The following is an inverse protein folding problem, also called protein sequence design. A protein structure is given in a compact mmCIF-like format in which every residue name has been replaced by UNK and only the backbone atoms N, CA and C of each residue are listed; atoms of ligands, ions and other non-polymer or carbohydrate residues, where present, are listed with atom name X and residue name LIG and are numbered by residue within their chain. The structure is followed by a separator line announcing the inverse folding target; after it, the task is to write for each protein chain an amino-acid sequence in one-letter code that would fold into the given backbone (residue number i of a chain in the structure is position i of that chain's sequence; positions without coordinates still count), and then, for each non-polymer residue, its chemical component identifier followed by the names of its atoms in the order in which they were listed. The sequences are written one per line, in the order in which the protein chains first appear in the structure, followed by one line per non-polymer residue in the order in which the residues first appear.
data_IF_704651621636
#
_entry.id   IF_704651621636
#
_cell.length_a   1.000
_cell.length_b   1.000
_cell.length_c   1.000
_cell.angle_alpha   90.00
_cell.angle_beta   90.00
_cell.angle_gamma   90.00
#
_symmetry.space_group_name_H-M   'P 1'
#
loop_
_entity.id
_entity.type
_entity.pdbx_description
1 polymer ?
#
# COMPACT_ATOMS: atom_id res chain seq x y z
N UNK A 1 50.88 -57.76 90.35
CA UNK A 1 49.50 -57.26 90.86
C UNK A 1 49.44 -56.27 90.45
N UNK A 2 50.91 -55.13 89.68
CA UNK A 2 50.11 -54.08 89.49
C UNK A 2 49.89 -53.81 87.96
N UNK A 3 50.47 -55.04 86.83
CA UNK A 3 50.37 -54.81 85.69
C UNK A 3 49.21 -55.39 85.22
N UNK A 4 48.23 -56.06 85.92
CA UNK A 4 47.44 -56.46 85.88
C UNK A 4 45.99 -55.55 86.50
N UNK A 5 46.17 -54.79 87.28
CA UNK A 5 45.45 -53.59 87.27
C UNK A 5 45.23 -52.46 86.34
N UNK A 6 46.76 -52.17 85.80
CA UNK A 6 46.44 -51.00 84.64
C UNK A 6 46.08 -51.42 83.38
N UNK A 7 46.00 -52.76 83.24
CA UNK A 7 45.56 -53.61 81.79
C UNK A 7 43.93 -52.77 82.14
N UNK A 8 43.06 -53.23 83.38
CA UNK A 8 41.98 -53.83 83.59
C UNK A 8 40.54 -52.08 83.83
N UNK A 9 42.32 -50.87 84.10
CA UNK A 9 41.86 -49.81 83.98
C UNK A 9 41.78 -49.01 82.72
N UNK A 10 42.64 -49.63 81.59
CA UNK A 10 42.34 -49.36 80.32
C UNK A 10 41.15 -50.08 79.50
N UNK A 11 41.18 -50.93 80.30
CA UNK A 11 39.43 -51.38 79.19
C UNK A 11 38.08 -50.76 79.68
N UNK A 12 38.23 -50.15 80.98
CA UNK A 12 37.65 -49.57 81.81
C UNK A 12 37.09 -47.91 81.39
N UNK A 13 38.15 -47.31 80.36
CA UNK A 13 38.25 -45.89 79.61
C UNK A 13 37.69 -45.77 78.43
N UNK A 14 37.99 -47.03 78.16
CA UNK A 14 37.44 -47.25 76.42
C UNK A 14 35.50 -47.31 76.36
N UNK A 15 34.70 -46.08 77.16
CA UNK A 15 33.55 -46.12 76.57
C UNK A 15 32.60 -46.33 75.66
N UNK A 16 32.33 -47.36 75.30
CA UNK A 16 32.13 -47.92 73.44
C UNK A 16 30.23 -46.87 73.99
N UNK A 17 30.51 -45.81 72.74
CA UNK A 17 28.91 -45.40 73.11
C UNK A 17 28.63 -46.20 71.60
N UNK A 18 27.57 -47.19 72.40
CA UNK A 18 26.95 -48.06 71.04
C UNK A 18 26.16 -47.33 70.86
N UNK A 19 25.50 -46.78 69.35
CA UNK A 19 24.19 -45.64 69.16
C UNK A 19 23.71 -46.77 68.71
N UNK A 20 22.78 -47.77 68.69
CA UNK A 20 21.91 -48.99 68.13
C UNK A 20 21.28 -47.61 67.30
N UNK A 21 21.34 -47.12 65.71
CA UNK A 21 19.90 -46.70 64.61
C UNK A 21 18.59 -48.17 64.88
N UNK A 22 17.61 -47.90 64.93
CA UNK A 22 16.85 -48.83 64.47
C UNK A 22 16.06 -49.19 63.12
N UNK A 23 16.81 -50.10 62.31
CA UNK A 23 16.74 -50.21 61.24
C UNK A 23 15.36 -51.77 61.44
N UNK A 24 14.78 -51.30 60.27
CA UNK A 24 13.32 -52.71 60.27
C UNK A 24 13.35 -52.99 58.76
N UNK A 25 14.57 -53.72 58.44
CA UNK A 25 14.36 -54.32 56.94
C UNK A 25 14.60 -55.71 56.69
N UNK A 26 14.47 -56.09 55.82
CA UNK A 26 14.07 -57.83 55.63
C UNK A 26 15.29 -58.64 55.43
N UNK A 27 16.66 -57.58 55.15
CA UNK A 27 17.77 -57.58 53.98
C UNK A 27 18.69 -57.32 55.08
N UNK A 28 18.54 -56.75 56.56
CA UNK A 28 19.86 -56.23 57.38
C UNK A 28 20.38 -55.48 57.03
N UNK A 29 20.03 -54.05 55.86
CA UNK A 29 20.41 -53.14 55.14
C UNK A 29 20.85 -52.11 56.44
N UNK A 30 22.01 -51.61 56.54
CA UNK A 30 22.84 -50.23 57.78
C UNK A 30 21.31 -49.28 57.45
N UNK A 31 20.37 -49.15 58.91
CA UNK A 31 19.71 -47.75 57.88
C UNK A 31 20.40 -46.40 57.82
N UNK A 32 19.71 -46.01 56.93
CA UNK A 32 19.89 -44.59 56.93
C UNK A 32 20.62 -43.31 58.39
N UNK A 33 22.09 -43.25 57.63
CA UNK A 33 22.71 -42.44 58.90
C UNK A 33 21.64 -41.19 59.55
N UNK A 34 20.59 -40.45 58.63
CA UNK A 34 20.11 -39.58 59.20
C UNK A 34 19.00 -39.56 59.37
N UNK A 35 18.27 -41.08 59.85
CA UNK A 35 16.87 -41.63 59.98
C UNK A 35 16.67 -42.33 61.74
N UNK A 36 16.22 -41.44 62.17
CA UNK A 36 15.97 -42.48 63.55
C UNK A 36 15.25 -43.80 63.51
N UNK A 37 14.16 -43.36 62.68
CA UNK A 37 13.45 -44.97 62.19
C UNK A 37 13.45 -45.28 60.73
N UNK A 38 14.19 -46.33 60.33
CA UNK A 38 14.37 -46.84 59.02
C UNK A 38 13.63 -47.89 58.57
N UNK A 39 12.76 -48.20 57.81
CA UNK A 39 11.77 -48.78 57.31
C UNK A 39 11.54 -49.34 56.37
N UNK A 40 12.43 -50.26 55.56
CA UNK A 40 12.68 -50.36 54.31
C UNK A 40 12.07 -51.70 53.91
N UNK A 41 11.14 -52.00 53.00
CA UNK A 41 10.09 -53.12 52.38
C UNK A 41 9.14 -53.21 50.98
N UNK A 42 9.65 -53.64 50.05
CA UNK A 42 8.93 -53.60 48.85
C UNK A 42 7.47 -54.50 48.77
N UNK A 43 7.29 -54.79 49.96
CA UNK A 43 5.93 -55.52 50.04
C UNK A 43 4.79 -55.41 51.18
N UNK A 44 5.27 -54.55 51.70
CA UNK A 44 4.74 -54.08 53.50
C UNK A 44 5.31 -52.72 53.97
N UNK A 45 4.10 -52.37 54.28
CA UNK A 45 4.39 -51.02 54.71
C UNK A 45 4.20 -51.23 56.87
N UNK A 46 4.10 -49.06 57.03
CA UNK A 46 4.29 -48.72 58.42
C UNK A 46 2.18 -49.10 58.81
N UNK A 47 1.66 -49.79 59.94
CA UNK A 47 0.63 -49.77 60.17
C UNK A 47 0.93 -48.95 61.77
N UNK A 48 0.22 -47.33 61.21
CA UNK A 48 0.30 -46.36 62.82
C UNK A 48 -0.66 -46.65 63.17
N UNK A 49 -1.04 -46.23 64.74
CA UNK A 49 -2.33 -46.54 65.46
C UNK A 49 -3.41 -46.73 64.96
N UNK A 50 -4.19 -47.47 64.81
CA UNK A 50 -5.65 -47.51 64.19
C UNK A 50 -6.66 -47.10 65.48
N UNK A 51 -7.80 -46.50 65.00
CA UNK A 51 -8.66 -46.00 66.26
C UNK A 51 -9.97 -45.66 65.55
N UNK A 52 -11.10 -45.71 66.24
CA UNK A 52 -12.46 -44.77 65.91
C UNK A 52 -12.07 -43.24 66.44
N UNK A 53 -12.75 -42.41 65.50
CA UNK A 53 -12.84 -41.05 66.16
C UNK A 53 -13.04 -40.84 67.22
N UNK A 54 -13.99 -41.11 67.93
CA UNK A 54 -13.88 -41.53 69.49
C UNK A 54 -13.05 -41.32 70.38
N UNK A 55 -12.43 -42.37 69.81
CA UNK A 55 -10.66 -43.22 70.95
C UNK A 55 -9.52 -41.89 70.39
N UNK A 56 -9.40 -41.42 69.26
CA UNK A 56 -8.76 -40.36 68.65
C UNK A 56 -8.71 -39.16 69.58
N UNK A 57 -10.24 -38.33 69.85
CA UNK A 57 -10.54 -37.33 70.32
C UNK A 57 -10.04 -37.97 71.81
N UNK A 58 -10.38 -38.67 72.43
CA UNK A 58 -10.21 -39.21 73.62
C UNK A 58 -8.67 -39.28 74.12
N UNK A 59 -7.87 -39.21 72.97
CA UNK A 59 -6.44 -38.88 73.35
C UNK A 59 -5.98 -37.61 74.17
N UNK A 60 -5.61 -37.84 75.82
CA UNK A 60 -5.07 -36.66 76.24
C UNK A 60 -3.70 -36.29 75.99
N UNK A 61 -3.59 -34.78 76.08
CA UNK A 61 -2.44 -34.13 75.67
C UNK A 61 -1.72 -34.80 74.33
N UNK A 62 -2.22 -35.09 73.28
CA UNK A 62 -1.44 -35.75 72.14
C UNK A 62 -0.45 -34.50 71.93
N UNK A 63 0.82 -35.18 71.31
CA UNK A 63 1.64 -34.16 71.22
C UNK A 63 1.75 -33.96 68.95
N UNK A 64 2.17 -32.98 69.58
CA UNK A 64 2.19 -32.21 67.94
C UNK A 64 3.26 -33.42 66.99
N UNK A 65 2.40 -33.83 66.01
CA UNK A 65 2.83 -34.52 64.70
C UNK A 65 2.22 -35.90 65.25
N UNK A 66 1.70 -35.82 66.13
CA UNK A 66 1.10 -37.12 66.53
C UNK A 66 0.16 -37.83 65.20
N UNK A 67 0.76 -38.73 64.47
CA UNK A 67 -0.21 -39.49 63.33
C UNK A 67 -1.10 -40.98 64.10
N UNK A 68 -2.10 -40.45 63.50
CA UNK A 68 -3.17 -41.92 63.43
C UNK A 68 -3.84 -42.03 62.52
N UNK A 69 -4.31 -43.75 61.96
CA UNK A 69 -5.37 -43.80 61.04
C UNK A 69 -6.67 -43.99 61.68
N UNK A 70 -7.57 -42.94 61.55
CA UNK A 70 -8.96 -42.65 62.40
C UNK A 70 -9.55 -44.05 61.18
N UNK A 71 -10.10 -44.75 61.66
CA UNK A 71 -11.18 -45.91 61.01
C UNK A 71 -12.52 -45.56 60.85
N UNK A 72 -12.82 -44.66 61.49
CA UNK A 72 -14.60 -44.02 61.32
C UNK A 72 -14.64 -43.36 59.85
N UNK A 73 -13.29 -42.23 59.58
CA UNK A 73 -13.31 -41.29 58.55
C UNK A 73 -12.68 -42.46 57.49
N UNK A 74 -11.83 -43.07 57.76
CA UNK A 74 -10.81 -43.75 56.60
C UNK A 74 -9.81 -42.87 55.88
N UNK A 75 -9.37 -42.09 56.88
CA UNK A 75 -8.31 -41.29 57.01
C UNK A 75 -7.21 -41.16 57.84
N UNK A 76 -5.58 -40.70 57.71
CA UNK A 76 -4.76 -40.56 58.46
C UNK A 76 -4.79 -39.09 59.05
N UNK A 77 -4.98 -39.28 60.09
CA UNK A 77 -4.93 -37.92 60.43
C UNK A 77 -3.77 -37.44 62.11
N UNK A 78 -3.03 -36.44 61.73
CA UNK A 78 -2.17 -35.82 62.39
C UNK A 78 -2.83 -34.65 63.94
N UNK A 79 -2.28 -34.51 65.14
CA UNK A 79 -2.53 -33.32 65.80
C UNK A 79 -1.36 -32.46 65.51
N UNK A 80 -2.10 -31.33 65.11
CA UNK A 80 -0.86 -29.96 64.76
C UNK A 80 -0.96 -28.92 65.95
N UNK A 81 -0.78 -29.62 67.11
CA UNK A 81 -1.05 -28.73 68.15
C UNK A 81 -2.36 -27.82 68.82
N UNK A 82 -3.44 -27.70 67.87
CA UNK A 82 -4.67 -26.90 68.49
C UNK A 82 -5.70 -27.88 68.21
N UNK A 83 -5.51 -28.84 67.23
CA UNK A 83 -6.80 -30.13 66.57
C UNK A 83 -6.26 -31.13 66.05
N UNK A 84 -6.96 -31.98 65.95
CA UNK A 84 -6.60 -32.81 65.12
C UNK A 84 -7.12 -32.77 63.18
N UNK A 85 -6.09 -33.03 62.50
CA UNK A 85 -6.18 -32.64 60.91
C UNK A 85 -6.09 -33.87 60.23
N UNK A 86 -7.29 -34.04 59.11
CA UNK A 86 -6.85 -34.75 58.42
C UNK A 86 -6.12 -34.96 57.13
N UNK A 87 -5.62 -35.59 56.68
CA UNK A 87 -4.32 -35.78 55.38
C UNK A 87 -4.84 -35.53 54.16
N UNK A 88 -6.61 -35.87 54.53
CA UNK A 88 -6.96 -36.07 53.07
C UNK A 88 -7.92 -34.97 52.33
N UNK A 89 -8.46 -34.16 53.16
CA UNK A 89 -9.51 -33.60 53.07
C UNK A 89 -8.30 -32.41 52.17
N UNK A 90 -9.19 -31.70 51.02
CA UNK A 90 -8.01 -30.35 50.47
C UNK A 90 -8.71 -29.09 51.70
N UNK A 91 -8.09 -28.39 51.93
CA UNK A 91 -8.54 -26.67 52.25
C UNK A 91 -9.45 -25.95 51.69
N UNK A 92 -9.47 -26.22 49.97
CA UNK A 92 -10.81 -25.68 49.73
C UNK A 92 -11.95 -26.90 49.26
N UNK A 93 -12.70 -25.91 49.27
CA UNK A 93 -14.57 -26.70 49.04
C UNK A 93 -14.84 -26.58 47.88
N UNK A 94 -14.35 -25.17 47.33
CA UNK A 94 -14.51 -25.03 45.49
C UNK A 94 -14.11 -25.30 44.99
N UNK A 95 -15.01 -26.71 43.78
CA UNK A 95 -14.37 -26.86 42.67
C UNK A 95 -14.24 -26.26 41.51
N UNK A 96 -14.68 -24.72 41.60
CA UNK A 96 -14.72 -23.83 40.60
C UNK A 96 -13.38 -23.59 40.76
N UNK A 97 -12.64 -23.01 42.04
CA UNK A 97 -11.46 -22.58 41.81
C UNK A 97 -9.70 -22.80 41.83
N UNK A 98 -9.77 -24.26 41.78
CA UNK A 98 -8.96 -25.26 41.61
C UNK A 98 -9.17 -25.17 39.54
N UNK A 99 -7.54 -24.75 39.11
CA UNK A 99 -7.17 -25.41 38.20
C UNK A 99 -7.04 -27.37 38.44
N UNK A 100 -8.41 -27.92 37.97
CA UNK A 100 -8.69 -29.32 38.10
C UNK A 100 -7.92 -30.11 37.32
N UNK A 101 -7.35 -29.68 36.36
CA UNK A 101 -5.99 -30.34 34.66
C UNK A 101 -5.19 -29.46 34.78
N UNK A 102 -4.46 -29.68 35.28
CA UNK A 102 -3.12 -28.62 34.68
C UNK A 102 -2.63 -29.69 33.27
N UNK A 103 -2.64 -30.56 33.01
CA UNK A 103 -3.03 -31.04 31.42
C UNK A 103 -4.08 -30.67 30.56
N UNK A 104 -5.19 -30.43 31.10
CA UNK A 104 -6.36 -29.85 30.56
C UNK A 104 -6.60 -28.50 30.05
N UNK A 105 -5.08 -27.41 30.64
CA UNK A 105 -5.52 -26.15 30.31
C UNK A 105 -4.19 -26.27 29.60
N UNK A 106 -3.27 -26.85 29.41
CA UNK A 106 -1.95 -27.22 28.73
C UNK A 106 -2.40 -28.20 27.74
N UNK A 107 -3.26 -28.49 27.39
CA UNK A 107 -3.40 -29.71 26.08
C UNK A 107 -4.05 -29.02 24.70
N UNK A 108 -3.56 -29.04 24.12
CA UNK A 108 -3.33 -27.78 22.71
C UNK A 108 -5.01 -27.78 22.22
N UNK A 109 -4.96 -26.39 22.46
CA UNK A 109 -6.20 -25.86 21.80
C UNK A 109 -6.94 -25.67 22.72
N UNK A 110 -6.30 -24.13 23.48
CA UNK A 110 -7.18 -23.24 24.42
C UNK A 110 -8.18 -22.21 23.72
N UNK A 111 -8.91 -22.67 23.03
CA UNK A 111 -10.24 -22.09 22.38
C UNK A 111 -11.38 -21.62 22.93
N UNK A 112 -11.38 -22.82 24.50
CA UNK A 112 -12.33 -22.77 25.62
C UNK A 112 -13.50 -22.96 24.91
N UNK A 113 -13.27 -23.94 23.62
CA UNK A 113 -14.57 -24.73 23.53
C UNK A 113 -15.24 -23.66 22.23
N UNK A 114 -14.60 -22.25 21.64
CA UNK A 114 -14.93 -22.01 20.71
C UNK A 114 -15.66 -19.96 21.34
N UNK A 115 -15.79 -20.75 23.42
CA UNK A 115 -16.40 -19.38 23.70
C UNK A 115 -15.26 -18.20 23.99
N UNK A 116 -15.35 -17.23 23.24
CA UNK A 116 -14.22 -16.29 23.90
C UNK A 116 -13.53 -16.33 25.53
N UNK A 117 -12.49 -16.41 25.60
CA UNK A 117 -11.91 -16.32 27.18
C UNK A 117 -11.86 -14.20 27.39
N UNK A 118 -12.41 -14.69 28.53
CA UNK A 118 -13.10 -13.46 28.74
C UNK A 118 -12.73 -12.91 30.35
N UNK A 119 -12.24 -11.68 30.55
CA UNK A 119 -11.70 -11.23 32.08
C UNK A 119 -9.92 -11.50 31.90
N UNK A 120 -9.50 -11.82 30.63
CA UNK A 120 -8.26 -11.47 30.72
C UNK A 120 -7.61 -10.15 30.59
N UNK A 121 -6.35 -9.37 31.56
CA UNK A 121 -5.85 -8.70 31.16
C UNK A 121 -5.20 -8.38 29.87
N UNK A 122 -4.97 -7.42 29.54
CA UNK A 122 -3.90 -7.14 28.31
C UNK A 122 -3.10 -8.22 27.60
N UNK A 123 -3.43 -8.81 26.74
CA UNK A 123 -2.93 -9.70 26.14
C UNK A 123 -1.85 -9.29 24.98
N UNK A 124 -0.53 -9.46 25.79
CA UNK A 124 0.56 -9.32 25.26
C UNK A 124 0.91 -10.43 24.36
N UNK A 125 0.60 -10.89 23.28
CA UNK A 125 1.34 -12.23 22.34
C UNK A 125 2.27 -11.36 21.40
N UNK A 126 3.41 -11.82 21.21
CA UNK A 126 4.46 -11.97 20.43
C UNK A 126 3.81 -11.58 18.95
N UNK A 127 2.72 -12.68 18.63
CA UNK A 127 2.57 -13.27 17.49
C UNK A 127 0.75 -13.80 17.68
N UNK A 128 -0.17 -13.41 16.96
CA UNK A 128 -1.40 -13.95 16.82
C UNK A 128 -1.24 -14.73 15.86
N UNK A 129 -1.79 -16.34 15.93
CA UNK A 129 -1.89 -17.23 14.81
C UNK A 129 -3.22 -17.13 14.22
N UNK A 130 -3.62 -16.72 12.67
CA UNK A 130 -4.57 -16.53 11.76
C UNK A 130 -5.11 -15.38 11.69
N UNK A 131 -5.80 -15.20 10.43
CA UNK A 131 -6.01 -13.93 9.59
C UNK A 131 -6.27 -12.82 10.53
N UNK A 132 -6.49 -12.72 11.65
CA UNK A 132 -6.75 -11.57 12.11
C UNK A 132 -8.44 -11.00 12.14
N UNK A 133 -9.02 -11.72 11.31
CA UNK A 133 -10.53 -11.19 10.81
C UNK A 133 -11.60 -11.25 11.78
N UNK A 134 -11.29 -12.22 12.80
CA UNK A 134 -11.76 -11.58 13.93
C UNK A 134 -11.82 -10.73 15.34
N UNK A 135 -10.49 -9.92 14.72
CA UNK A 135 -10.42 -9.15 15.72
C UNK A 135 -10.93 -7.28 15.81
N UNK A 136 -12.25 -7.78 16.28
CA UNK A 136 -12.93 -6.52 16.68
C UNK A 136 -12.48 -5.60 17.65
N UNK A 137 -12.45 -4.20 17.56
CA UNK A 137 -12.70 -3.40 18.83
C UNK A 137 -11.13 -3.26 19.27
N UNK A 138 -9.94 -3.77 17.81
CA UNK A 138 -8.79 -3.04 18.28
C UNK A 138 -8.54 -1.30 18.57
N UNK A 139 -7.87 -0.92 19.21
CA UNK A 139 -7.71 0.21 19.75
C UNK A 139 -7.58 1.02 18.00
N UNK A 140 -8.09 2.43 17.89
CA UNK A 140 -7.65 3.11 16.85
C UNK A 140 -6.42 2.80 16.14
N UNK A 141 -5.38 2.48 16.52
CA UNK A 141 -3.63 2.62 16.91
C UNK A 141 -3.27 2.59 15.44
N UNK A 142 -3.18 1.54 14.76
CA UNK A 142 -2.24 0.83 14.05
C UNK A 142 -2.84 0.40 12.77
N UNK A 143 -4.20 -0.06 12.70
CA UNK A 143 -4.81 -0.78 11.39
C UNK A 143 -5.84 0.18 10.73
N UNK A 144 -5.48 -0.29 9.44
CA UNK A 144 -6.62 0.43 8.23
C UNK A 144 -7.57 -0.60 7.99
N UNK A 145 -8.94 -0.22 8.75
CA UNK A 145 -10.03 -0.82 8.17
C UNK A 145 -10.20 -0.63 6.56
N UNK A 146 -11.41 -1.98 5.96
CA UNK A 146 -11.61 -1.88 4.85
C UNK A 146 -12.71 -0.78 4.55
N UNK A 147 -13.44 -0.86 5.90
CA UNK A 147 -14.94 0.58 5.40
C UNK A 147 -14.34 1.61 5.93
N UNK A 148 -12.84 1.79 6.01
CA UNK A 148 -12.31 3.52 6.84
C UNK A 148 -12.22 3.02 8.11
N UNK A 149 -11.59 4.40 8.75
CA UNK A 149 -11.50 4.72 10.24
C UNK A 149 -11.78 5.75 10.14
N UNK A 150 -12.54 6.11 11.65
CA UNK A 150 -13.43 7.41 12.13
C UNK A 150 -12.40 7.89 12.73
N UNK A 151 -12.14 9.13 13.26
CA UNK A 151 -11.39 9.83 14.82
C UNK A 151 -10.33 10.04 14.04
N UNK A 152 -9.68 9.61 12.86
CA UNK A 152 -8.38 9.93 12.00
C UNK A 152 -7.65 11.71 12.46
N UNK A 153 -6.41 11.59 12.58
CA UNK A 153 -5.74 12.82 12.52
C UNK A 153 -4.89 12.79 11.26
N UNK A 154 -3.88 13.43 10.69
CA UNK A 154 -3.71 13.49 9.17
C UNK A 154 -1.92 13.70 8.97
N UNK A 155 -1.48 13.81 10.42
CA UNK A 155 -0.01 13.90 10.84
C UNK A 155 0.10 12.70 11.86
N UNK A 156 -0.88 11.84 12.34
CA UNK A 156 -0.65 10.70 13.16
C UNK A 156 -0.96 9.48 12.33
N UNK A 157 -2.10 9.12 11.73
CA UNK A 157 -2.73 8.03 10.81
C UNK A 157 -2.99 8.29 9.67
N UNK A 158 -2.02 7.35 8.86
CA UNK A 158 -1.88 7.51 7.74
C UNK A 158 -1.52 6.05 7.18
N UNK A 159 -2.18 5.40 6.04
CA UNK A 159 -1.24 4.46 4.86
C UNK A 159 0.09 4.73 4.24
N UNK A 160 0.89 4.32 4.51
CA UNK A 160 2.40 5.07 3.79
C UNK A 160 3.36 4.37 4.52
N UNK A 161 4.70 4.95 4.19
CA UNK A 161 6.33 4.12 4.35
C UNK A 161 6.45 5.79 5.71
N UNK A 162 7.44 5.43 6.45
CA UNK A 162 7.91 6.22 7.24
C UNK A 162 9.73 6.24 6.73
N UNK A 163 10.21 5.64 5.53
CA UNK A 163 11.21 5.87 5.39
C UNK A 163 10.97 6.09 3.79
N UNK A 164 12.51 6.39 3.30
CA UNK A 164 12.15 6.73 1.87
C UNK A 164 12.21 5.25 0.71
N UNK A 165 10.98 4.71 0.76
CA UNK A 165 10.79 3.55 0.12
C UNK A 165 9.70 4.03 -0.69
N UNK A 166 9.16 3.30 -1.86
CA UNK A 166 7.84 3.63 -2.38
C UNK A 166 7.18 2.79 -2.15
N UNK A 167 5.84 3.35 -1.69
CA UNK A 167 4.54 3.16 -1.25
C UNK A 167 3.76 2.05 -2.38
N UNK A 168 3.28 0.89 -2.70
CA UNK A 168 3.23 -0.16 -3.69
C UNK A 168 1.64 -0.46 -3.82
N UNK A 169 0.91 -0.07 -4.92
CA UNK A 169 -0.56 -0.60 -4.53
C UNK A 169 -0.36 -2.32 -5.67
N UNK A 170 -0.62 -2.96 -5.78
CA UNK A 170 -0.69 -4.22 -6.20
C UNK A 170 -2.30 -4.88 -6.41
N UNK A 171 -2.25 -5.05 -7.39
CA UNK A 171 -3.28 -6.35 -8.06
C UNK A 171 -2.96 -7.57 -8.63
N UNK A 172 -3.53 -8.73 -8.80
CA UNK A 172 -2.69 -9.81 -8.20
C UNK A 172 -1.50 -10.27 -8.42
N UNK A 173 -0.70 -9.29 -7.22
CA UNK A 173 0.57 -9.75 -7.10
C UNK A 173 1.65 -8.94 -8.10
N UNK A 174 1.05 -8.02 -8.98
CA UNK A 174 1.68 -7.17 -10.09
C UNK A 174 1.77 -5.37 -9.41
N UNK A 175 2.68 -4.62 -9.26
CA UNK A 175 2.44 -3.53 -9.23
C UNK A 175 1.79 -2.32 -10.27
N UNK A 176 0.38 -2.13 -9.53
CA UNK A 176 -0.61 -1.44 -10.67
C UNK A 176 -0.50 0.15 -10.33
N UNK A 177 -0.31 0.66 -8.87
CA UNK A 177 0.35 2.14 -8.54
C UNK A 177 1.10 1.96 -7.58
N UNK A 178 2.27 3.28 -7.80
CA UNK A 178 3.23 3.92 -6.97
C UNK A 178 3.52 5.17 -6.65
N UNK A 179 3.23 5.49 -5.24
CA UNK A 179 3.85 6.95 -4.68
C UNK A 179 5.41 6.51 -4.42
N UNK A 180 6.36 7.21 -5.40
CA UNK A 180 7.93 7.28 -5.29
C UNK A 180 8.10 8.39 -4.24
N UNK A 181 8.72 8.33 -3.11
CA UNK A 181 9.14 9.48 -2.14
C UNK A 181 10.40 10.27 -2.82
N UNK A 182 10.51 11.51 -2.74
CA UNK A 182 11.37 12.50 -3.27
C UNK A 182 11.37 13.01 -2.39
N UNK A 183 12.77 14.32 -1.85
CA UNK A 183 12.99 15.63 -0.71
C UNK A 183 12.30 16.46 -1.55
N UNK A 184 11.38 17.22 -2.62
CA UNK A 184 11.18 17.79 -3.35
C UNK A 184 9.80 17.52 -3.47
N UNK A 185 9.53 16.62 -4.35
CA UNK A 185 7.96 16.06 -4.76
C UNK A 185 8.11 14.67 -4.64
N UNK A 186 7.07 13.56 -4.58
CA UNK A 186 6.95 12.72 -4.62
C UNK A 186 6.56 12.21 -6.24
N UNK A 187 7.08 11.21 -6.86
CA UNK A 187 5.99 10.95 -8.07
C UNK A 187 5.16 10.12 -7.74
N UNK A 188 4.39 10.34 -8.58
CA UNK A 188 2.87 9.37 -8.73
C UNK A 188 2.81 8.60 -10.16
N UNK A 189 3.08 7.28 -10.00
CA UNK A 189 3.43 6.22 -11.37
C UNK A 189 2.43 5.12 -11.33
N UNK A 190 1.03 5.14 -12.10
CA UNK A 190 0.28 4.27 -12.32
C UNK A 190 0.51 3.30 -13.78
N UNK A 191 0.35 2.44 -13.76
CA UNK A 191 -0.24 1.20 -15.11
C UNK A 191 1.38 0.39 -14.97
N UNK A 192 1.38 0.32 -15.67
CA UNK A 192 2.31 -1.01 -16.52
C UNK A 192 3.65 -1.05 -15.17
N UNK A 193 4.16 -1.88 -14.87
CA UNK A 193 5.18 -1.96 -13.90
C UNK A 193 6.70 -1.27 -14.16
N UNK A 194 6.59 -1.32 -15.82
CA UNK A 194 8.09 -0.41 -16.32
C UNK A 194 7.68 0.59 -16.53
N UNK A 195 6.43 1.49 -16.22
CA UNK A 195 6.14 2.87 -16.20
C UNK A 195 7.10 3.71 -15.36
N UNK A 196 8.17 4.95 -15.72
CA UNK A 196 9.13 5.01 -14.54
C UNK A 196 9.02 6.75 -14.98
N UNK A 197 9.96 7.53 -13.88
CA UNK A 197 9.96 8.85 -14.22
C UNK A 197 11.74 8.73 -14.10
N UNK A 198 12.87 9.53 -14.70
CA UNK A 198 13.92 9.69 -14.87
C UNK A 198 14.81 9.40 -13.25
N UNK A 199 15.70 9.04 -13.37
CA UNK A 199 16.74 9.57 -12.37
C UNK A 199 16.80 10.52 -11.87
N UNK A 200 16.54 11.09 -10.45
CA UNK A 200 16.71 12.60 -9.54
C UNK A 200 15.03 13.17 -10.06
N UNK A 201 14.16 12.96 -10.96
CA UNK A 201 12.88 13.49 -11.52
C UNK A 201 12.00 13.45 -10.08
N UNK A 202 11.55 14.66 -9.67
CA UNK A 202 10.62 14.88 -8.86
C UNK A 202 9.30 15.55 -9.46
N UNK A 203 7.85 15.19 -8.62
CA UNK A 203 6.62 15.60 -8.91
C UNK A 203 6.26 15.08 -10.57
N UNK A 204 6.69 14.15 -10.85
CA UNK A 204 6.52 13.43 -11.99
C UNK A 204 4.94 12.83 -11.85
N UNK A 205 3.95 12.69 -12.78
CA UNK A 205 2.48 12.42 -12.88
C UNK A 205 2.19 11.53 -13.96
N UNK A 206 2.60 10.03 -13.71
CA UNK A 206 1.72 8.84 -14.85
C UNK A 206 0.49 8.42 -14.65
N UNK A 207 -0.53 8.95 -14.80
CA UNK A 207 -1.98 8.18 -14.04
C UNK A 207 -1.79 6.47 -14.57
N UNK A 208 -1.60 6.53 -15.47
CA UNK A 208 -1.76 4.76 -15.91
C UNK A 208 -0.94 4.58 -17.54
N UNK A 209 -1.49 3.26 -17.88
CA UNK A 209 -1.18 2.94 -19.47
C UNK A 209 -0.05 2.20 -19.46
N UNK A 210 0.48 2.37 -20.60
CA UNK A 210 1.98 1.24 -20.80
C UNK A 210 1.37 -0.10 -21.16
N UNK A 211 2.00 -0.41 -21.91
CA UNK A 211 1.95 -1.81 -22.15
C UNK A 211 3.73 -2.78 -22.08
N UNK A 212 3.26 -4.31 -21.52
CA UNK A 212 4.52 -4.95 -21.92
C UNK A 212 5.08 -4.43 -23.57
N UNK A 213 3.94 -4.33 -24.39
CA UNK A 213 4.53 -4.12 -26.00
C UNK A 213 4.90 -5.73 -26.72
N UNK A 214 5.26 -5.14 -27.90
CA UNK A 214 6.09 -6.17 -28.78
C UNK A 214 7.15 -6.80 -28.69
N UNK A 215 8.24 -5.34 -28.24
CA UNK A 215 9.53 -5.10 -27.66
C UNK A 215 10.04 -5.19 -26.47
N UNK A 216 9.01 -5.20 -25.71
CA UNK A 216 9.20 -5.39 -24.17
C UNK A 216 9.22 -3.69 -23.25
N UNK A 217 9.33 -2.96 -24.39
CA UNK A 217 9.89 -1.44 -24.06
C UNK A 217 8.54 -0.47 -24.20
N UNK A 218 7.44 -0.43 -24.22
CA UNK A 218 6.11 0.47 -24.14
C UNK A 218 5.85 1.01 -23.21
N UNK A 219 6.65 1.97 -22.39
CA UNK A 219 6.62 2.16 -20.84
C UNK A 219 6.33 3.30 -21.00
N UNK A 220 5.62 4.09 -20.20
CA UNK A 220 5.32 5.71 -19.94
C UNK A 220 7.03 6.30 -19.29
N UNK A 221 7.47 7.07 -19.98
CA UNK A 221 8.50 7.56 -19.40
C UNK A 221 8.41 9.34 -19.46
N UNK A 222 8.70 9.43 -18.16
CA UNK A 222 8.89 11.27 -17.52
C UNK A 222 10.30 11.61 -17.27
N UNK A 223 10.65 12.21 -18.28
CA UNK A 223 12.32 12.58 -18.08
C UNK A 223 12.23 13.70 -17.39
N UNK A 224 11.47 14.42 -16.99
CA UNK A 224 12.02 15.73 -16.44
C UNK A 224 10.62 16.11 -15.36
N UNK A 225 11.53 16.91 -14.35
CA UNK A 225 10.55 17.36 -13.44
C UNK A 225 9.28 18.02 -13.48
N UNK A 226 8.08 17.55 -13.17
CA UNK A 226 6.78 17.87 -13.29
C UNK A 226 6.05 17.42 -14.52
N UNK A 227 6.76 16.61 -14.77
CA UNK A 227 6.22 15.87 -16.18
C UNK A 227 5.33 15.37 -16.11
N UNK A 228 3.99 15.10 -16.95
CA UNK A 228 3.15 14.29 -16.91
C UNK A 228 2.22 14.37 -17.68
N UNK A 229 1.95 12.36 -17.55
CA UNK A 229 1.17 11.36 -18.85
C UNK A 229 -0.02 11.28 -18.09
N UNK A 230 -0.93 11.54 -18.89
CA UNK A 230 -2.63 11.01 -18.13
C UNK A 230 -2.65 9.36 -18.93
N UNK A 231 -1.99 9.20 -19.13
CA UNK A 231 -2.08 7.45 -20.16
C UNK A 231 -1.99 7.15 -21.40
N UNK A 232 -1.97 6.36 -22.46
CA UNK A 232 -1.35 5.58 -23.54
C UNK A 232 -0.77 4.57 -23.29
N UNK A 233 0.23 4.39 -24.29
CA UNK A 233 1.69 3.46 -24.04
C UNK A 233 2.72 4.12 -25.37
N UNK A 234 3.75 4.11 -24.59
CA UNK A 234 4.97 4.38 -25.35
C UNK A 234 5.36 5.70 -24.96
N UNK A 235 4.85 6.65 -24.28
CA UNK A 235 4.69 8.37 -24.38
C UNK A 235 5.68 8.69 -23.37
N UNK A 236 6.50 10.05 -23.65
CA UNK A 236 7.42 10.66 -23.03
C UNK A 236 6.94 12.38 -22.55
N UNK A 237 7.46 12.90 -21.26
CA UNK A 237 6.81 13.80 -21.19
C UNK A 237 8.49 14.45 -20.26
N UNK A 238 8.88 15.80 -20.89
CA UNK A 238 9.89 16.45 -20.53
C UNK A 238 9.82 17.04 -19.32
N UNK A 239 10.73 18.29 -18.93
CA UNK A 239 10.44 19.51 -17.53
C UNK A 239 8.78 20.13 -18.06
N UNK A 240 7.70 19.93 -16.58
CA UNK A 240 6.81 20.64 -17.25
C UNK A 240 6.27 20.17 -18.30
N UNK A 241 6.35 19.27 -18.63
CA UNK A 241 5.64 18.74 -20.40
C UNK A 241 4.50 17.98 -20.14
N UNK A 242 3.83 18.30 -20.89
CA UNK A 242 2.27 17.40 -20.57
C UNK A 242 1.89 16.36 -22.03
N UNK A 243 1.75 15.10 -22.13
CA UNK A 243 1.04 14.37 -22.58
C UNK A 243 -0.75 13.87 -22.36
N UNK A 244 -1.12 14.10 -23.08
CA UNK A 244 -2.93 14.16 -22.56
C UNK A 244 -2.97 11.82 -22.92
N UNK A 245 -2.35 10.95 -23.69
CA UNK A 245 -2.15 10.09 -23.89
C UNK A 245 -1.57 9.73 -25.37
N UNK A 246 -2.32 8.93 -25.90
CA UNK A 246 -2.37 8.39 -27.44
C UNK A 246 -0.80 7.31 -27.10
N UNK A 247 -0.43 7.01 -28.61
CA UNK A 247 0.70 6.49 -28.43
C UNK A 247 2.12 6.77 -28.79
N UNK A 248 3.44 6.79 -28.66
CA UNK A 248 4.77 7.36 -29.38
C UNK A 248 4.75 8.74 -29.21
N UNK A 249 4.55 9.27 -28.64
CA UNK A 249 4.04 10.86 -28.21
C UNK A 249 5.64 11.11 -27.34
N UNK A 250 5.90 12.02 -27.62
CA UNK A 250 7.80 12.88 -27.18
C UNK A 250 7.19 14.39 -26.72
N UNK A 251 6.98 14.91 -25.76
CA UNK A 251 7.17 16.17 -25.59
C UNK A 251 8.50 16.52 -24.54
N UNK A 252 9.69 16.84 -25.28
CA UNK A 252 11.12 16.78 -24.77
C UNK A 252 10.71 18.35 -24.54
N UNK A 253 10.40 19.28 -25.13
CA UNK A 253 10.52 20.63 -24.81
C UNK A 253 10.29 21.41 -23.47
N UNK A 254 11.09 22.41 -22.45
CA UNK A 254 10.35 22.64 -21.62
C UNK A 254 8.70 23.77 -21.35
N UNK A 255 7.88 22.76 -20.78
CA UNK A 255 6.51 22.98 -20.67
C UNK A 255 5.75 22.72 -22.19
N UNK A 256 6.40 21.78 -23.25
CA UNK A 256 5.75 21.28 -23.96
C UNK A 256 4.93 20.79 -24.04
N UNK A 257 3.31 20.71 -24.89
CA UNK A 257 1.76 19.71 -24.90
C UNK A 257 1.92 19.37 -25.72
N UNK A 258 1.93 17.84 -25.88
CA UNK A 258 0.47 16.96 -26.78
C UNK A 258 -0.32 16.36 -26.44
N UNK A 259 -1.32 16.85 -26.57
CA UNK A 259 -3.22 16.55 -26.00
C UNK A 259 -3.45 15.31 -25.76
N UNK A 260 -2.25 14.24 -27.20
CA UNK A 260 -2.64 13.10 -27.19
C UNK A 260 -2.52 12.97 -29.11
N UNK A 261 -2.62 11.70 -29.29
CA UNK A 261 -2.55 11.42 -30.68
C UNK A 261 -1.18 10.42 -31.11
N UNK A 262 -1.19 10.41 -32.09
CA UNK A 262 0.09 8.98 -32.60
C UNK A 262 0.93 9.70 -33.09
N UNK A 263 2.67 9.48 -32.44
CA UNK A 263 4.16 9.70 -33.07
C UNK A 263 3.83 11.28 -32.74
N UNK A 264 3.72 12.22 -31.98
CA UNK A 264 3.79 13.67 -31.88
C UNK A 264 5.00 13.65 -31.13
N UNK A 265 5.75 14.70 -31.78
CA UNK A 265 6.91 15.27 -31.35
C UNK A 265 7.39 17.18 -31.01
N UNK A 266 7.28 17.34 -29.47
CA UNK A 266 7.05 18.85 -29.23
C UNK A 266 8.25 18.92 -28.19
N UNK A 267 9.09 18.94 -29.87
CA UNK A 267 10.61 19.31 -29.06
C UNK A 267 11.38 20.47 -28.65
N UNK A 268 10.58 21.79 -29.06
CA UNK A 268 10.67 23.25 -28.73
C UNK A 268 10.06 23.60 -27.32
N UNK A 269 10.43 24.37 -26.71
CA UNK A 269 10.30 24.69 -25.79
C UNK A 269 8.95 25.45 -25.70
N UNK A 270 7.66 25.47 -24.75
CA UNK A 270 6.37 25.86 -24.94
C UNK A 270 5.84 25.77 -26.03
N UNK A 271 6.26 24.43 -26.66
CA UNK A 271 5.06 24.02 -27.90
C UNK A 271 4.26 23.04 -27.92
N UNK A 272 3.10 23.35 -28.56
CA UNK A 272 2.30 22.58 -28.79
C UNK A 272 2.31 21.25 -30.28
N UNK A 273 2.17 20.26 -30.11
CA UNK A 273 1.67 19.32 -30.93
C UNK A 273 0.68 18.28 -31.04
N UNK A 274 -0.41 18.53 -32.01
CA UNK A 274 -1.24 17.68 -32.04
C UNK A 274 -1.49 16.78 -33.08
N UNK A 275 -2.09 15.36 -33.08
CA UNK A 275 -2.84 14.66 -34.37
C UNK A 275 -1.76 13.85 -34.44
N UNK A 276 -1.44 13.31 -36.06
CA UNK A 276 -0.25 12.18 -36.07
C UNK A 276 0.67 13.11 -37.04
N UNK A 277 1.84 12.42 -36.19
CA UNK A 277 2.94 12.75 -36.80
C UNK A 277 3.51 14.20 -36.88
N UNK A 278 3.04 15.06 -36.16
CA UNK A 278 3.30 16.32 -36.01
C UNK A 278 5.01 16.63 -35.37
N UNK A 279 5.97 17.04 -35.89
CA UNK A 279 7.16 16.93 -35.35
C UNK A 279 7.43 18.29 -35.68
N UNK A 280 8.11 19.27 -33.94
CA UNK A 280 8.13 20.29 -33.82
C UNK A 280 10.02 19.70 -33.53
N UNK A 281 10.70 20.90 -34.07
CA UNK A 281 12.25 20.52 -33.69
C UNK A 281 12.75 21.34 -32.67
N UNK A 282 13.12 20.80 -31.92
CA UNK A 282 14.25 21.71 -30.37
C UNK A 282 14.69 22.49 -30.61
N UNK A 283 14.63 23.86 -32.29
CA UNK A 283 15.01 24.77 -32.25
C UNK A 283 13.78 25.72 -32.50
N UNK A 284 12.51 26.03 -32.68
CA UNK A 284 11.36 25.78 -32.85
C UNK A 284 10.41 26.23 -31.42
N UNK A 285 11.06 27.07 -30.63
CA UNK A 285 10.40 26.99 -29.38
C UNK A 285 8.82 28.09 -29.89
N UNK A 286 7.83 27.94 -29.07
CA UNK A 286 7.02 28.27 -29.20
C UNK A 286 5.96 28.42 -30.24
N UNK A 287 6.41 26.96 -31.16
CA UNK A 287 5.70 26.33 -32.17
C UNK A 287 4.18 26.07 -32.15
N UNK A 288 3.34 26.13 -32.58
CA UNK A 288 1.75 25.46 -32.76
C UNK A 288 1.72 24.29 -34.06
N UNK A 289 1.60 23.37 -33.79
CA UNK A 289 1.65 22.24 -35.49
C UNK A 289 0.25 20.85 -34.26
N UNK A 290 -1.01 20.97 -35.58
CA UNK A 290 -1.43 20.49 -36.01
C UNK A 290 -1.48 19.87 -37.63
N UNK A 291 -1.75 18.28 -36.70
CA UNK A 291 -1.30 17.69 -38.53
C UNK A 291 -2.95 16.02 -38.24
N UNK A 292 -3.18 16.51 -38.96
CA UNK A 292 -4.17 15.41 -40.17
C UNK A 292 -4.01 13.59 -39.51
N UNK A 293 -5.08 12.83 -40.01
CA UNK A 293 -4.77 11.03 -39.75
C UNK A 293 -3.12 11.06 -40.41
N UNK A 294 -2.92 11.97 -41.29
CA UNK A 294 -2.24 10.95 -42.43
C UNK A 294 -0.94 10.82 -42.33
N UNK A 295 -0.09 9.77 -42.24
CA UNK A 295 1.29 8.70 -41.83
C UNK A 295 2.41 9.33 -42.17
N UNK A 296 2.38 10.69 -42.40
CA UNK A 296 3.55 11.33 -42.64
C UNK A 296 4.29 12.13 -41.96
N UNK A 297 4.93 12.58 -41.63
CA UNK A 297 5.69 13.96 -40.95
C UNK A 297 5.62 14.82 -41.00
N UNK A 298 4.65 15.93 -40.22
CA UNK A 298 4.92 17.29 -40.25
C UNK A 298 5.46 18.20 -39.50
N UNK A 299 6.91 18.51 -40.09
CA UNK A 299 7.62 19.06 -39.44
C UNK A 299 7.42 20.62 -39.53
N UNK A 300 7.77 21.00 -38.34
CA UNK A 300 7.94 22.81 -37.67
C UNK A 300 9.20 23.61 -39.25
N UNK A 301 8.57 24.81 -39.64
CA UNK A 301 9.73 25.26 -40.56
C UNK A 301 10.53 26.11 -39.12
N UNK A 302 9.59 27.05 -38.41
CA UNK A 302 9.86 28.31 -37.84
C UNK A 302 9.76 28.17 -36.00
N UNK A 303 10.45 28.87 -35.42
CA UNK A 303 9.99 29.11 -34.15
C UNK A 303 9.00 29.91 -34.06
N UNK A 304 7.95 30.05 -32.89
CA UNK A 304 6.69 31.04 -32.96
C UNK A 304 6.04 30.62 -34.29
N UNK A 305 5.91 29.61 -34.88
CA UNK A 305 5.03 29.51 -36.08
C UNK A 305 3.76 28.32 -35.88
N UNK A 306 2.58 28.99 -36.21
CA UNK A 306 1.22 28.17 -36.31
C UNK A 306 1.30 27.50 -37.63
N UNK A 307 0.82 26.11 -37.72
CA UNK A 307 1.11 25.28 -39.29
C UNK A 307 -0.20 24.38 -38.41
N UNK A 308 -0.79 24.02 -39.58
CA UNK A 308 -1.77 23.01 -39.35
C UNK A 308 -1.45 22.39 -40.93
N UNK A 309 -1.73 20.93 -40.84
CA UNK A 309 -1.89 20.13 -42.36
C UNK A 309 -2.79 19.40 -42.00
N UNK A 310 -4.19 20.09 -42.89
CA UNK A 310 -5.18 19.63 -42.59
C UNK A 310 -5.74 19.57 -44.28
N UNK A 311 -5.61 18.35 -44.65
CA UNK A 311 -5.83 17.64 -46.34
C UNK A 311 -7.79 17.79 -46.62
N UNK A 312 -8.26 18.00 -45.54
CA UNK A 312 -9.85 18.45 -45.74
C UNK A 312 -9.96 19.76 -45.69
N UNK A 313 -8.72 20.68 -45.48
CA UNK A 313 -9.22 21.90 -45.06
C UNK A 313 -8.98 22.47 -43.95
N UNK A 314 -8.53 23.96 -43.66
CA UNK A 314 -9.17 24.65 -42.46
C UNK A 314 -10.73 25.59 -42.00
N UNK A 315 -11.31 25.49 -40.80
CA UNK A 315 -12.24 26.38 -41.13
C UNK A 315 -11.96 27.37 -39.73
N UNK A 316 -12.19 28.92 -39.70
CA UNK A 316 -12.12 29.19 -38.32
C UNK A 316 -13.98 29.79 -38.48
N UNK A 317 -14.67 29.57 -37.09
CA UNK A 317 -16.04 29.81 -37.22
C UNK A 317 -15.76 31.57 -36.10
N UNK A 318 -16.63 32.55 -36.94
CA UNK A 318 -16.18 33.74 -36.13
C UNK A 318 -17.89 33.98 -35.67
N UNK A 319 -18.88 33.95 -35.93
CA UNK A 319 -20.08 33.75 -35.26
C UNK A 319 -21.07 32.60 -35.23
N UNK A 320 -21.89 32.41 -34.73
CA UNK A 320 -23.18 31.36 -34.89
C UNK A 320 -24.19 31.78 -34.35
N UNK A 321 -25.33 30.91 -34.83
CA UNK A 321 -26.44 31.17 -34.71
C UNK A 321 -27.39 30.72 -32.94
N UNK A 322 -28.25 31.12 -32.61
CA UNK A 322 -28.96 30.67 -31.34
C UNK A 322 -29.17 28.96 -31.45
N UNK A 323 -28.77 27.95 -32.41
CA UNK A 323 -28.44 26.73 -32.06
C UNK A 323 -27.22 26.38 -32.32
N UNK A 324 -26.09 27.48 -32.18
CA UNK A 324 -24.78 27.13 -32.48
C UNK A 324 -24.37 26.66 -33.93
N UNK A 325 -24.94 27.25 -34.62
CA UNK A 325 -24.35 26.42 -36.60
C UNK A 325 -23.36 28.06 -36.43
N UNK A 326 -22.41 27.85 -37.85
CA UNK A 326 -21.38 28.47 -37.93
C UNK A 326 -22.60 29.51 -39.03
N UNK A 327 -22.44 30.73 -39.20
CA UNK A 327 -22.96 31.72 -39.63
C UNK A 327 -21.83 32.46 -40.58
N UNK A 328 -20.91 32.62 -39.63
CA UNK A 328 -19.53 33.40 -40.84
C UNK A 328 -18.73 32.71 -40.23
N UNK A 329 -18.00 32.56 -41.39
CA UNK A 329 -16.66 31.72 -41.45
C UNK A 329 -15.28 32.18 -42.08
N UNK A 330 -14.19 32.32 -41.66
CA UNK A 330 -12.99 32.34 -43.36
C UNK A 330 -12.51 30.69 -43.35
N UNK A 331 -12.57 30.29 -44.56
CA UNK A 331 -11.97 28.80 -44.98
C UNK A 331 -10.93 28.78 -45.93
N UNK A 332 -10.27 27.90 -45.90
CA UNK A 332 -9.27 27.20 -46.65
C UNK A 332 -9.65 26.34 -46.81
N UNK A 333 -10.26 25.46 -47.96
CA UNK A 333 -10.79 24.16 -48.32
C UNK A 333 -9.62 23.05 -48.79
N UNK A 334 -9.82 22.13 -49.21
CA UNK A 334 -8.85 21.12 -49.38
C UNK A 334 -8.42 21.52 -50.81
N UNK A 335 -8.58 22.32 -51.65
CA UNK A 335 -7.77 22.90 -53.11
C UNK A 335 -7.21 23.61 -52.93
N UNK A 336 -6.92 24.26 -51.69
CA UNK A 336 -6.04 25.40 -51.37
C UNK A 336 -7.18 26.84 -51.84
N UNK A 337 -8.76 26.95 -51.84
CA UNK A 337 -9.37 28.11 -52.29
C UNK A 337 -9.86 28.58 -50.60
N UNK A 338 -9.31 29.84 -50.59
CA UNK A 338 -10.15 30.62 -50.14
C UNK A 338 -11.48 31.07 -50.29
N UNK A 339 -11.97 30.44 -49.16
CA UNK A 339 -13.36 30.93 -49.15
C UNK A 339 -13.95 31.54 -47.79
N UNK A 340 -14.57 33.29 -48.41
CA UNK A 340 -15.14 34.25 -47.53
C UNK A 340 -16.02 34.74 -47.36
N UNK A 341 -16.95 35.38 -46.66
CA UNK A 341 -18.48 36.21 -46.63
C UNK A 341 -18.48 37.44 -47.50
N UNK A 342 -17.18 37.98 -47.46
CA UNK A 342 -16.52 39.32 -47.91
C UNK A 342 -15.67 39.63 -47.99
N UNK A 343 -14.74 39.97 -48.29
CA UNK A 343 -13.75 40.89 -48.51
C UNK A 343 -13.93 42.42 -48.53
N UNK A 344 -13.70 42.79 -47.44
CA UNK A 344 -13.11 44.94 -47.21
C UNK A 344 -12.08 45.02 -47.46
N UNK A 345 -11.55 45.81 -48.36
CA UNK A 345 -10.29 46.23 -48.78
C UNK A 345 -10.50 47.12 -50.32
N UNK A 346 -9.71 47.75 -50.40
CA UNK A 346 -9.69 48.54 -51.78
C UNK A 346 -9.29 47.50 -53.04
N UNK A 347 -8.97 46.37 -52.64
CA UNK A 347 -8.00 45.13 -53.53
C UNK A 347 -7.15 45.09 -54.72
N UNK A 348 -6.85 46.46 -54.50
CA UNK A 348 -5.29 46.78 -55.11
C UNK A 348 -4.40 46.38 -55.25
N UNK A 349 -4.04 45.22 -54.25
CA UNK A 349 -2.86 44.27 -53.93
C UNK A 349 -3.52 42.85 -54.75
N UNK A 350 -4.57 42.97 -55.12
CA UNK A 350 -4.72 41.29 -55.46
C UNK A 350 -4.07 41.31 -56.91
N UNK A 351 -3.32 39.91 -56.66
CA UNK A 351 -3.02 39.85 -58.45
C UNK A 351 -3.39 38.16 -58.71
N UNK A 352 -2.81 37.97 -60.38
CA UNK A 352 -3.41 36.88 -60.57
C UNK A 352 -5.11 36.27 -60.47
N UNK A 353 -6.15 36.75 -60.11
CA UNK A 353 -7.30 36.91 -60.01
C UNK A 353 -7.78 36.32 -61.65
N UNK A 354 -7.62 35.08 -62.22
CA UNK A 354 -8.05 34.55 -63.40
C UNK A 354 -9.53 35.75 -63.73
N UNK A 355 -9.70 36.42 -64.70
CA UNK A 355 -10.03 37.43 -65.37
C UNK A 355 -11.24 37.44 -64.36
N UNK A 356 -11.62 38.20 -63.38
CA UNK A 356 -13.24 38.27 -62.96
C UNK A 356 -14.38 38.91 -64.27
N UNK A 357 -14.21 38.83 -65.58
CA UNK A 357 -14.79 39.38 -66.34
C UNK A 357 -15.05 40.22 -66.00
N UNK A 358 -14.93 41.37 -65.18
CA UNK A 358 -15.68 42.83 -64.77
C UNK A 358 -16.94 42.57 -64.37
N UNK A 359 -17.55 41.22 -63.71
CA UNK A 359 -18.57 40.61 -63.58
C UNK A 359 -19.87 41.53 -63.74
N UNK A 360 -20.98 41.87 -62.43
CA UNK A 360 -21.90 43.27 -62.95
C UNK A 360 -21.22 43.91 -61.74
N UNK A 361 -20.21 44.93 -62.03
CA UNK A 361 -19.34 45.64 -61.35
C UNK A 361 -20.34 47.02 -61.67
N UNK A 362 -20.91 47.86 -60.97
CA UNK A 362 -21.14 49.13 -61.01
C UNK A 362 -20.55 50.27 -60.76
N UNK A 363 -19.92 50.96 -61.79
CA UNK A 363 -18.53 51.96 -61.64
C UNK A 363 -19.62 53.24 -60.64
N UNK A 364 -19.13 53.63 -59.23
CA UNK A 364 -19.90 54.45 -58.58
C UNK A 364 -18.97 55.41 -58.57
N UNK A 365 -18.14 55.62 -59.57
CA UNK A 365 -17.06 56.89 -59.63
C UNK A 365 -16.66 56.85 -60.82
N UNK A 366 -16.37 57.51 -61.71
CA UNK A 366 -15.27 57.90 -62.69
C UNK A 366 -14.49 57.06 -62.96
N UNK A 367 -14.57 56.01 -63.59
CA UNK A 367 -13.20 55.09 -64.73
C UNK A 367 -12.25 56.21 -65.52
N UNK A 368 -11.20 56.84 -64.79
CA UNK A 368 -10.30 57.06 -65.80
C UNK A 368 -9.50 56.37 -66.34
N UNK A 369 -9.25 56.16 -67.80
CA UNK A 369 -8.63 55.50 -68.50
C UNK A 369 -7.80 55.93 -69.70
N UNK A 370 -7.59 56.96 -69.04
CA UNK A 370 -6.16 57.67 -69.91
C UNK A 370 -6.34 58.10 -71.77
N UNK A 371 -5.30 57.97 -72.24
CA UNK A 371 -5.59 58.38 -73.54
C UNK A 371 -6.53 57.30 -74.35
N UNK A 372 -6.98 56.00 -73.69
CA UNK A 372 -7.75 55.21 -74.57
C UNK A 372 -9.00 55.81 -74.33
N UNK A 373 -9.94 54.97 -75.43
CA UNK A 373 -11.16 55.29 -75.66
C UNK A 373 -12.44 54.34 -75.76
N UNK A 374 -13.15 53.95 -74.58
CA UNK A 374 -14.45 53.06 -74.83
C UNK A 374 -15.22 54.09 -76.13
N UNK A 375 -15.24 53.33 -76.88
CA UNK A 375 -16.44 53.50 -77.87
C UNK A 375 -17.74 52.78 -77.99
N UNK A 376 -18.36 53.22 -78.35
CA UNK A 376 -20.05 52.43 -78.94
C UNK A 376 -20.28 51.94 -80.71
N UNK A 377 -20.26 50.92 -80.54
CA UNK A 377 -20.56 50.28 -81.68
C UNK A 377 -21.78 50.55 -82.19
N UNK A 378 -23.05 51.36 -81.60
CA UNK A 378 -24.09 51.57 -81.93
C UNK A 378 -25.30 50.05 -82.36
N UNK A 379 -24.95 49.11 -81.83
CA UNK A 379 -25.82 48.07 -82.07
C UNK A 379 -26.45 47.94 -80.55
N UNK A 380 -27.70 47.08 -80.66
CA UNK A 380 -28.50 46.65 -79.33
C UNK A 380 -27.76 46.00 -78.10
N UNK A 381 -26.03 46.02 -78.52
CA UNK A 381 -25.29 45.23 -77.26
C UNK A 381 -24.60 46.36 -76.64
N UNK A 382 -24.19 47.28 -76.04
CA UNK A 382 -23.45 47.59 -75.05
C UNK A 382 -22.72 48.84 -75.34
N UNK A 383 -23.37 50.09 -74.72
CA UNK A 383 -22.37 50.96 -74.64
C UNK A 383 -22.44 52.12 -75.84
N UNK A 384 -23.32 53.02 -76.64
CA UNK A 384 -22.43 54.71 -76.50
C UNK A 384 -22.85 55.37 -75.18
N UNK A 385 -22.04 56.35 -74.80
CA UNK A 385 -21.98 57.47 -73.79
C UNK A 385 -23.85 57.83 -73.67
#
# INVERSE_FOLDING_TARGET
MKKSIAIMLFYLLLGFNIQAQVSITPDNTDPDPSAMLDVNSTDKGMLIPRMTSAQRIAIGNPAIGLLVFDETTGGFWFYNGSGWQDLSTDADSDPANELQNFSGVLAQGNDAGGAGITNLGAVSAASFSGDGSGLTNLPPGNNWGLDGNSGTSENVNFIGTTDNVPLNFRTNNITAFRLIPNNNSPNIIGGFDLNAAGSGVYGATISGGGSPGADSDDRQYVSGNFGTISGGYNNTAGIGASVGGGELNVASGAVASIPGGSNNEAAGDYSFAAGRKAKISAAHDGAFLFSDQNNFDFNSAAANEFAARATGGVRFVTAIDGAGNPTRTVSIDSTGTVNASAFVGDGSGLTNIPGDNMGDHTATQDVMIGDNWIRNSGSTRGLSM
#
